data_IF_426427909981
#
_entry.id   IF_426427909981
#
_cell.length_a   1.000
_cell.length_b   1.000
_cell.length_c   1.000
_cell.angle_alpha   90.00
_cell.angle_beta   90.00
_cell.angle_gamma   90.00
#
_symmetry.space_group_name_H-M   'P 1'
#
loop_
_entity.id
_entity.type
_entity.pdbx_description
1 polymer ?
#
# COMPACT_ATOMS: atom_id res chain seq x y z
N UNK A 1 11.65 -16.90 -11.77
CA UNK A 1 11.20 -15.31 -11.10
C UNK A 1 11.67 -14.67 -9.57
N UNK A 2 11.76 -13.52 -9.84
CA UNK A 2 12.77 -13.03 -8.73
C UNK A 2 12.28 -12.70 -7.20
N UNK A 3 12.67 -13.35 -6.03
CA UNK A 3 11.90 -13.10 -4.80
C UNK A 3 11.79 -11.81 -5.01
N UNK A 4 10.89 -10.82 -4.25
CA UNK A 4 10.60 -9.33 -3.98
C UNK A 4 10.56 -9.44 -2.62
N UNK A 5 10.71 -10.40 -1.81
CA UNK A 5 10.94 -10.20 -0.03
C UNK A 5 12.05 -10.17 0.15
N UNK A 6 12.80 -9.57 0.64
CA UNK A 6 13.93 -9.23 1.23
C UNK A 6 14.95 -9.14 0.17
N UNK A 7 14.59 -8.47 -0.62
CA UNK A 7 15.62 -8.07 -2.09
C UNK A 7 16.16 -6.72 -1.36
N UNK A 8 17.38 -6.71 -1.28
CA UNK A 8 18.17 -5.42 -1.20
C UNK A 8 19.30 -5.13 -2.28
N UNK A 9 18.70 -4.03 -2.85
CA UNK A 9 20.41 -3.77 -3.95
C UNK A 9 20.12 -4.60 -4.88
N UNK A 10 19.09 -4.95 -5.50
CA UNK A 10 19.00 -5.30 -6.91
C UNK A 10 17.77 -4.67 -7.43
N UNK A 11 18.04 -4.14 -8.85
CA UNK A 11 17.34 -3.54 -9.85
C UNK A 11 16.01 -4.72 -9.72
N UNK A 12 14.59 -4.12 -9.48
CA UNK A 12 13.42 -4.83 -9.99
C UNK A 12 12.90 -4.04 -11.00
N UNK A 13 11.87 -4.82 -11.67
CA UNK A 13 11.38 -4.12 -12.33
C UNK A 13 10.31 -4.87 -12.93
N UNK A 14 8.90 -4.44 -12.35
CA UNK A 14 7.72 -5.32 -13.07
C UNK A 14 6.67 -4.38 -13.59
N UNK A 15 6.39 -4.86 -14.56
CA UNK A 15 6.02 -4.22 -16.05
C UNK A 15 4.14 -4.50 -15.70
N UNK A 16 3.27 -3.56 -16.44
CA UNK A 16 1.89 -4.10 -15.88
C UNK A 16 1.59 -5.30 -16.00
N UNK A 17 2.16 -6.18 -16.95
CA UNK A 17 1.81 -7.20 -17.73
C UNK A 17 2.20 -8.43 -16.36
N UNK A 18 3.38 -8.05 -15.67
CA UNK A 18 3.95 -9.05 -14.88
C UNK A 18 2.71 -9.21 -13.16
N UNK A 19 2.59 -7.46 -13.14
CA UNK A 19 1.46 -7.44 -11.81
C UNK A 19 0.12 -7.87 -12.15
N UNK A 20 -0.15 -7.81 -13.18
CA UNK A 20 -1.21 -8.71 -13.47
C UNK A 20 -1.18 -9.94 -13.66
N UNK A 21 -0.25 -10.16 -13.80
CA UNK A 21 -0.42 -12.27 -14.18
C UNK A 21 0.31 -12.60 -12.56
N UNK A 22 0.49 -11.62 -11.66
CA UNK A 22 0.62 -11.71 -10.08
C UNK A 22 -0.57 -12.51 -9.34
N UNK A 23 -0.45 -13.54 -8.53
CA UNK A 23 -1.68 -14.05 -8.05
C UNK A 23 -1.66 -13.03 -6.86
N UNK A 24 -3.71 -12.81 -6.61
CA UNK A 24 -3.41 -11.84 -5.35
C UNK A 24 -4.09 -13.07 -4.37
N UNK A 25 -2.96 -12.94 -3.17
CA UNK A 25 -2.98 -13.60 -2.11
C UNK A 25 -3.94 -12.86 -0.92
N UNK A 26 -5.11 -13.84 -0.09
CA UNK A 26 -5.85 -13.54 0.49
C UNK A 26 -5.29 -13.13 1.91
N UNK A 27 -5.41 -12.24 2.48
CA UNK A 27 -5.13 -11.50 3.85
C UNK A 27 -6.12 -11.05 4.78
N UNK A 28 -6.18 -11.53 5.87
CA UNK A 28 -7.00 -11.26 7.30
C UNK A 28 -8.84 -11.39 6.36
N UNK A 29 -9.54 -10.72 6.14
CA UNK A 29 -10.80 -10.98 5.79
C UNK A 29 -11.23 -11.13 4.51
N UNK A 30 -12.36 -12.01 4.53
CA UNK A 30 -12.89 -12.24 2.92
C UNK A 30 -13.03 -10.97 2.23
N UNK A 31 -12.64 -11.38 1.12
CA UNK A 31 -12.64 -10.42 -0.04
C UNK A 31 -11.45 -9.49 -0.33
N UNK A 32 -10.56 -9.48 1.00
CA UNK A 32 -9.33 -8.86 1.04
C UNK A 32 -7.99 -9.36 0.70
N UNK A 33 -7.42 -9.10 -0.86
CA UNK A 33 -6.11 -9.67 -0.71
C UNK A 33 -4.68 -8.81 -0.96
N UNK A 34 -3.92 -9.41 -1.17
CA UNK A 34 -3.16 -8.59 -1.78
C UNK A 34 -2.02 -8.76 -2.70
N UNK A 35 -1.17 -8.24 -3.44
CA UNK A 35 0.28 -8.45 -4.10
C UNK A 35 1.43 -8.07 -3.77
N UNK A 36 2.83 -8.13 -2.87
CA UNK A 36 3.62 -7.80 -2.57
C UNK A 36 4.42 -7.49 -3.63
N UNK A 37 4.66 -5.86 -4.03
CA UNK A 37 5.48 -5.45 -5.16
C UNK A 37 7.11 -5.90 -4.35
N UNK A 38 7.20 -5.35 -3.43
CA UNK A 38 8.59 -5.28 -3.13
C UNK A 38 8.90 -5.37 -1.39
N UNK A 39 9.48 -6.24 -0.99
CA UNK A 39 9.63 -5.91 0.66
C UNK A 39 11.02 -5.91 1.32
N UNK A 40 11.26 -5.37 2.16
CA UNK A 40 12.64 -5.68 2.60
C UNK A 40 12.20 -5.46 4.94
N UNK A 41 12.32 -6.68 5.41
CA UNK A 41 12.05 -6.35 6.51
C UNK A 41 10.58 -6.02 7.16
N UNK A 42 10.56 -4.86 7.71
CA UNK A 42 8.87 -4.46 7.84
C UNK A 42 8.44 -3.50 6.69
N UNK A 43 9.44 -2.78 6.03
CA UNK A 43 8.94 -2.07 4.57
C UNK A 43 8.10 -2.64 3.62
N UNK A 44 6.95 -2.71 3.08
CA UNK A 44 6.56 -3.34 2.12
C UNK A 44 5.87 -2.61 1.10
N UNK A 45 6.06 -2.55 0.27
CA UNK A 45 5.17 -1.88 -0.92
C UNK A 45 4.35 -3.02 -1.82
N UNK A 46 3.11 -2.71 -1.96
CA UNK A 46 2.22 -3.37 -2.57
C UNK A 46 1.12 -2.91 -2.95
N UNK A 47 0.06 -4.20 -3.79
CA UNK A 47 -1.45 -3.41 -3.97
C UNK A 47 -2.23 -4.19 -3.24
N UNK A 48 -3.43 -3.79 -2.81
CA UNK A 48 -4.35 -4.49 -1.78
C UNK A 48 -5.61 -4.39 -2.66
N UNK A 49 -6.34 -5.25 -2.70
CA UNK A 49 -7.87 -5.31 -3.46
C UNK A 49 -8.88 -5.43 -2.41
N UNK A 50 -9.93 -4.91 -2.42
CA UNK A 50 -11.13 -5.00 -1.42
C UNK A 50 -12.18 -5.28 -2.06
N UNK A 51 -12.81 -6.50 -1.98
CA UNK A 51 -14.00 -6.86 -3.33
C UNK A 51 -15.56 -5.54 -2.55
N UNK A 52 -16.38 -5.66 -3.81
CA UNK A 52 -17.68 -4.64 -3.30
C UNK A 52 -17.91 -5.71 -2.19
N UNK A 53 -18.82 -4.98 -1.44
CA UNK A 53 -19.38 -5.52 0.08
C UNK A 53 -18.39 -6.39 1.33
N UNK A 54 -17.24 -6.48 0.77
CA UNK A 54 -16.49 -6.74 1.92
C UNK A 54 -15.95 -5.34 2.77
N UNK A 55 -14.72 -5.30 3.57
CA UNK A 55 -14.03 -4.61 4.87
C UNK A 55 -12.86 -5.00 4.74
N UNK A 56 -12.21 -4.01 5.21
CA UNK A 56 -11.10 -4.46 6.21
C UNK A 56 -10.79 -4.00 7.36
N UNK A 57 -11.32 -4.71 8.33
CA UNK A 57 -11.31 -4.27 9.65
C UNK A 57 -10.59 -2.92 10.28
N UNK A 58 -11.07 -2.16 11.04
CA UNK A 58 -10.27 -1.10 11.61
C UNK A 58 -9.27 -1.70 12.39
N UNK A 59 -7.92 -1.11 12.50
CA UNK A 59 -6.35 -1.42 13.16
C UNK A 59 -5.74 -0.29 12.51
N UNK A 60 -4.51 -0.82 13.36
CA UNK A 60 -3.46 0.79 13.74
C UNK A 60 -2.40 0.45 13.61
N UNK A 61 -1.67 0.74 12.78
CA UNK A 61 0.19 0.36 12.50
C UNK A 61 0.87 1.42 13.44
N UNK A 62 1.89 0.96 14.59
CA UNK A 62 2.46 1.90 15.34
C UNK A 62 3.92 1.90 15.02
N UNK A 63 4.38 1.09 14.12
CA UNK A 63 5.74 1.38 13.66
C UNK A 63 6.30 1.79 12.51
N UNK A 64 5.06 2.19 11.83
CA UNK A 64 5.08 2.91 10.43
C UNK A 64 4.62 4.02 9.66
N UNK A 65 5.24 4.60 9.04
CA UNK A 65 3.77 5.87 8.01
C UNK A 65 3.16 5.05 7.09
N UNK A 66 2.23 5.26 7.04
CA UNK A 66 1.20 4.25 5.94
C UNK A 66 0.75 5.46 5.01
N UNK A 67 1.26 4.94 3.73
CA UNK A 67 0.72 5.73 2.36
C UNK A 67 0.74 4.81 1.50
N UNK A 68 -0.95 5.42 1.00
CA UNK A 68 -1.90 4.80 0.54
C UNK A 68 -2.58 5.83 -1.22
N UNK A 69 -2.30 5.28 -2.47
CA UNK A 69 -2.64 5.91 -3.39
C UNK A 69 -4.04 5.02 -3.88
N UNK A 70 -5.24 5.35 -4.52
CA UNK A 70 -6.22 4.73 -4.89
C UNK A 70 -5.79 4.15 -6.61
N UNK A 71 -5.57 3.34 -7.13
CA UNK A 71 -5.59 2.57 -8.56
C UNK A 71 -6.54 2.52 -9.10
N UNK A 72 -7.93 2.06 -8.31
CA UNK A 72 -9.70 1.60 -9.09
C UNK A 72 -10.22 1.74 -7.67
N UNK A 73 -11.77 2.27 -8.07
CA UNK A 73 -12.86 2.21 -7.36
C UNK A 73 -12.74 2.97 -6.63
N UNK A 74 -13.62 2.73 -5.48
CA UNK A 74 -14.12 3.76 -4.24
C UNK A 74 -14.06 2.97 -2.97
N UNK A 75 -13.81 3.77 -2.25
CA UNK A 75 -14.13 3.20 -0.58
C UNK A 75 -14.22 4.45 0.25
N UNK A 76 -14.50 4.43 1.88
CA UNK A 76 -14.52 5.04 2.69
C UNK A 76 -13.39 4.83 3.63
N UNK A 77 -12.41 5.78 3.85
CA UNK A 77 -11.22 5.54 4.79
C UNK A 77 -11.34 6.88 5.46
N UNK A 78 -10.89 6.35 6.67
CA UNK A 78 -10.64 7.31 7.73
C UNK A 78 -11.52 9.20 8.14
N UNK A 79 -12.86 8.30 7.82
CA UNK A 79 -14.03 9.02 7.77
C UNK A 79 -14.22 9.87 6.11
N UNK A 80 -13.56 9.53 5.24
CA UNK A 80 -14.11 10.55 4.11
C UNK A 80 -13.88 9.22 2.60
N UNK A 81 -15.07 9.41 1.77
CA UNK A 81 -14.96 8.83 0.91
C UNK A 81 -13.98 9.05 -0.46
N UNK A 82 -13.26 8.30 -0.55
CA UNK A 82 -12.05 8.10 -1.48
C UNK A 82 -12.23 7.57 -2.69
N UNK A 83 -11.76 8.24 -3.84
CA UNK A 83 -11.67 7.00 -5.33
C UNK A 83 -10.72 6.98 -5.75
N UNK A 84 -10.48 6.16 -6.72
CA UNK A 84 -9.16 6.30 -8.05
C UNK A 84 -8.52 7.80 -8.23
N UNK A 85 -6.98 7.78 -7.89
CA UNK A 85 -6.10 8.95 -7.75
C UNK A 85 -6.69 9.98 -6.87
N UNK A 86 -6.97 9.34 -5.51
CA UNK A 86 -7.01 9.86 -3.98
C UNK A 86 -5.80 9.06 -3.61
N UNK A 87 -5.05 9.95 -2.57
CA UNK A 87 -3.99 9.75 -1.89
C UNK A 87 -4.04 10.30 -0.21
N UNK A 88 -3.61 9.08 0.34
CA UNK A 88 -4.17 8.81 1.86
C UNK A 88 -2.41 8.69 2.28
N UNK A 89 -2.57 10.15 3.40
CA UNK A 89 -1.05 9.83 4.85
C UNK A 89 -2.01 9.15 5.68
N UNK A 90 -1.40 8.03 6.54
CA UNK A 90 -2.09 7.64 7.86
C UNK A 90 -0.77 7.55 8.97
N UNK A 91 -0.70 8.64 9.68
CA UNK A 91 0.47 8.46 10.80
C UNK A 91 0.48 7.24 11.66
N UNK A 92 1.52 6.94 12.17
CA UNK A 92 1.55 5.74 13.42
C UNK A 92 1.02 6.38 14.34
N UNK A 93 -0.30 4.92 14.59
CA UNK A 93 -1.32 5.03 15.77
C UNK A 93 -2.46 5.93 15.51
N UNK A 94 -2.93 5.98 14.35
CA UNK A 94 -4.18 6.54 13.65
C UNK A 94 -4.91 5.24 13.56
N UNK A 95 -6.12 4.93 14.24
CA UNK A 95 -6.98 4.00 13.59
C UNK A 95 -7.50 3.98 11.94
N UNK A 96 -7.66 3.11 10.97
CA UNK A 96 -8.34 2.83 9.91
C UNK A 96 -9.12 1.73 9.66
N UNK A 97 -9.52 1.71 8.93
CA UNK A 97 -10.49 0.97 8.17
C UNK A 97 -11.08 1.08 6.52
N UNK A 98 -10.89 0.22 5.81
CA UNK A 98 -11.48 0.22 4.43
C UNK A 98 -13.10 -0.25 4.68
N UNK A 99 -14.12 0.81 4.41
CA UNK A 99 -15.19 0.06 4.34
C UNK A 99 -16.23 1.33 3.20
N UNK A 100 -17.58 0.50 2.97
CA UNK A 100 -18.07 1.36 2.10
C UNK A 100 -17.70 1.08 0.64
N UNK A 101 -17.34 -0.21 0.19
CA UNK A 101 -16.18 -0.26 -1.03
C UNK A 101 -17.46 -0.25 -2.22
N UNK A 102 -17.12 0.39 -3.31
CA UNK A 102 -17.89 0.66 -4.35
C UNK A 102 -18.40 -0.61 -5.26
N UNK A 103 -18.89 -0.44 -5.96
CA UNK A 103 -19.55 -1.45 -6.75
C UNK A 103 -18.74 -2.61 -7.81
N UNK A 104 -17.53 -2.00 -7.77
CA UNK A 104 -16.60 -2.71 -8.39
C UNK A 104 -15.19 -2.90 -7.69
N UNK A 105 -15.53 -3.02 -6.25
CA UNK A 105 -14.65 -3.10 -5.52
C UNK A 105 -13.86 -1.78 -5.67
N UNK A 106 -12.28 -1.86 -4.43
CA UNK A 106 -11.37 -0.53 -4.49
C UNK A 106 -9.87 -1.73 -4.68
N UNK A 107 -9.28 -0.99 -5.63
CA UNK A 107 -7.60 -1.30 -5.12
C UNK A 107 -6.60 -0.14 -4.57
N UNK A 108 -5.30 -0.44 -4.19
CA UNK A 108 -4.81 0.52 -4.09
C UNK A 108 -3.26 0.17 -3.75
N UNK A 109 -2.51 1.05 -3.93
CA UNK A 109 -0.90 0.90 -3.88
C UNK A 109 -0.82 1.59 -2.21
N UNK A 110 -0.03 0.54 -1.49
CA UNK A 110 0.34 0.68 -0.15
C UNK A 110 2.19 0.58 -0.06
N UNK A 111 2.00 1.77 0.87
CA UNK A 111 3.70 1.69 1.77
C UNK A 111 3.68 1.76 3.07
N UNK A 112 4.65 1.05 3.87
CA UNK A 112 4.98 1.07 4.67
C UNK A 112 6.37 1.43 5.03
N UNK A 113 6.88 3.39 5.82
CA UNK A 113 7.86 3.57 5.51
C UNK A 113 8.07 3.88 6.95
N UNK A 114 9.42 3.46 7.62
CA UNK A 114 9.68 3.54 9.07
C UNK A 114 9.50 4.65 9.68
N UNK A 115 9.55 4.60 10.75
CA UNK A 115 9.49 5.69 12.03
C UNK A 115 10.42 6.73 11.58
N UNK A 116 11.77 6.60 11.61
CA UNK A 116 12.52 7.38 11.53
C UNK A 116 13.41 7.22 10.23
N UNK A 117 13.92 8.43 9.62
CA UNK A 117 14.45 8.25 8.43
C UNK A 117 15.56 8.90 8.67
N UNK A 118 16.87 8.92 7.92
CA UNK A 118 18.48 9.94 8.07
C UNK A 118 17.34 11.10 7.42
N UNK A 119 17.65 12.04 7.97
CA UNK A 119 17.60 13.10 7.78
C UNK A 119 19.10 14.33 6.74
N UNK A 120 18.82 14.19 5.57
CA UNK A 120 19.84 15.11 4.68
C UNK A 120 20.21 13.63 3.75
N UNK A 121 19.97 12.90 3.98
CA UNK A 121 20.44 11.77 2.97
C UNK A 121 20.07 12.15 1.10
N UNK A 122 18.52 12.42 1.49
CA UNK A 122 18.01 12.40 0.27
C UNK A 122 19.03 13.69 -0.23
N UNK A 123 18.46 14.69 0.62
CA UNK A 123 18.95 16.08 -0.32
C UNK A 123 20.58 16.04 -0.61
N UNK A 124 21.33 14.98 0.20
CA UNK A 124 22.71 15.07 -0.50
C UNK A 124 22.84 14.24 -1.52
N UNK A 125 21.99 13.24 -1.92
CA UNK A 125 21.87 12.52 -3.67
C UNK A 125 21.45 13.41 -4.48
N UNK A 126 20.07 14.18 -3.89
CA UNK A 126 19.53 14.33 -5.02
C UNK A 126 19.97 16.09 -5.66
N UNK A 127 20.60 16.21 -4.69
CA UNK A 127 21.09 17.63 -4.66
C UNK A 127 19.63 18.83 -3.88
N UNK A 128 19.03 18.98 -4.90
CA UNK A 128 17.76 19.95 -4.08
C UNK A 128 16.80 18.90 -3.78
N UNK A 129 16.27 18.98 -3.00
CA UNK A 129 14.69 18.09 -2.70
C UNK A 129 13.53 18.90 -3.75
N UNK A 130 12.75 18.22 -3.77
CA UNK A 130 11.70 18.60 -4.94
C UNK A 130 10.82 19.12 -4.15
#
# INVERSE_FOLDING_TARGET
MTDVRNDLGHLLVHTAADIAAMPWEPIGADGVAHKVLWQSGDVVIGLISVAAGASKPEHVHLGAHHHIYLTRGSCDMVGRTVDAGSYVYIPPGVPHAVDNVGPDGCEFLYTYRPLEQPLGTAEEEWGNPV
#
